data_IF_599115883091
#
_entry.id   IF_599115883091
#
_cell.length_a   1.000
_cell.length_b   1.000
_cell.length_c   1.000
_cell.angle_alpha   90.00
_cell.angle_beta   90.00
_cell.angle_gamma   90.00
#
_symmetry.space_group_name_H-M   'P 1'
#
loop_
_entity.id
_entity.type
_entity.pdbx_description
1 polymer ?
#
# COMPACT_ATOMS: atom_id res chain seq x y z
N UNK A 1 22.61 17.55 -23.39
CA UNK A 1 21.97 17.89 -21.92
C UNK A 1 23.14 16.64 -21.39
N UNK A 2 23.72 17.01 -20.82
CA UNK A 2 24.83 16.13 -19.71
C UNK A 2 25.69 17.04 -18.65
N UNK A 3 25.35 18.30 -18.60
CA UNK A 3 26.57 19.00 -17.46
C UNK A 3 25.93 18.66 -15.72
N UNK A 4 24.81 18.29 -15.27
CA UNK A 4 24.83 18.20 -14.43
C UNK A 4 25.01 16.89 -13.00
N UNK A 5 25.20 15.83 -13.93
CA UNK A 5 25.43 14.34 -13.35
C UNK A 5 27.06 14.55 -13.05
N UNK A 6 27.97 15.36 -13.72
CA UNK A 6 29.68 15.52 -13.63
C UNK A 6 29.67 16.62 -12.08
N UNK A 7 28.74 17.74 -11.81
CA UNK A 7 28.85 18.46 -11.07
C UNK A 7 28.36 17.73 -9.58
N UNK A 8 27.69 16.85 -9.45
CA UNK A 8 26.78 15.81 -8.33
C UNK A 8 28.47 15.08 -8.19
N UNK A 9 29.22 14.36 -9.04
CA UNK A 9 29.78 13.49 -8.79
C UNK A 9 31.02 14.41 -8.04
N UNK A 10 31.63 15.33 -8.80
CA UNK A 10 32.42 15.79 -8.06
C UNK A 10 32.17 16.37 -6.43
N UNK A 11 31.15 16.46 -5.78
CA UNK A 11 30.51 16.82 -4.88
C UNK A 11 30.71 15.20 -3.70
N UNK A 12 30.61 14.12 -4.92
CA UNK A 12 30.41 12.46 -4.11
C UNK A 12 32.20 11.93 -4.18
N UNK A 13 33.15 13.14 -4.71
CA UNK A 13 34.52 12.60 -4.74
C UNK A 13 34.86 12.46 -2.93
N UNK A 14 33.81 13.41 -2.13
CA UNK A 14 33.53 12.86 -0.91
C UNK A 14 33.53 11.73 0.07
N UNK A 15 32.41 10.90 -1.21
CA UNK A 15 31.67 9.78 -0.60
C UNK A 15 32.95 8.93 -1.65
N UNK A 16 33.89 8.75 -2.32
CA UNK A 16 34.56 7.98 -2.90
C UNK A 16 35.64 7.18 -1.70
N UNK A 17 35.08 7.98 -0.41
CA UNK A 17 36.18 7.33 0.83
C UNK A 17 35.09 5.77 0.97
N UNK A 18 35.96 5.16 1.37
CA UNK A 18 35.91 3.37 1.66
C UNK A 18 34.58 3.38 2.39
N UNK A 19 34.53 3.92 3.49
CA UNK A 19 33.53 4.20 4.97
C UNK A 19 32.15 4.05 4.11
N UNK A 20 31.28 4.48 3.46
CA UNK A 20 30.41 4.71 3.20
C UNK A 20 29.26 3.14 2.04
N UNK A 21 30.62 2.72 1.79
CA UNK A 21 30.43 1.63 0.90
C UNK A 21 29.51 0.49 1.63
N UNK A 22 28.87 -0.26 1.44
CA UNK A 22 27.80 -1.26 2.03
C UNK A 22 28.44 -2.27 1.91
N UNK A 23 29.29 -2.94 3.21
CA UNK A 23 29.70 -4.05 3.61
C UNK A 23 28.81 -5.11 3.17
N UNK A 24 27.41 -5.04 3.41
CA UNK A 24 26.58 -6.41 3.79
C UNK A 24 26.20 -6.74 2.18
N UNK A 25 26.87 -8.30 2.60
CA UNK A 25 26.86 -9.10 0.79
C UNK A 25 25.76 -9.08 0.36
N UNK A 26 24.11 -8.83 0.98
CA UNK A 26 22.91 -8.89 -0.06
C UNK A 26 22.65 -7.65 -0.61
N UNK A 27 22.89 -6.87 -0.18
CA UNK A 27 23.19 -5.06 -1.17
C UNK A 27 24.07 -5.08 -2.00
N UNK A 28 25.41 -6.18 -2.14
CA UNK A 28 26.58 -5.87 -2.82
C UNK A 28 26.07 -6.91 -3.99
N UNK A 29 25.47 -7.92 -3.85
CA UNK A 29 24.77 -9.23 -4.43
C UNK A 29 24.05 -8.43 -5.23
N UNK A 30 22.84 -8.07 -4.63
CA UNK A 30 21.71 -7.58 -5.49
C UNK A 30 22.14 -6.17 -6.35
N UNK A 31 23.12 -5.84 -6.20
CA UNK A 31 24.03 -4.73 -7.43
C UNK A 31 25.00 -5.01 -8.50
N UNK A 32 25.10 -6.33 -8.45
CA UNK A 32 26.03 -6.84 -8.85
C UNK A 32 24.90 -7.94 -9.74
N UNK A 33 23.79 -8.22 -9.62
CA UNK A 33 22.70 -9.28 -10.26
C UNK A 33 22.02 -7.87 -10.68
N UNK A 34 21.01 -7.06 -9.82
CA UNK A 34 20.45 -6.01 -10.58
C UNK A 34 20.92 -5.23 -11.43
N UNK A 35 22.04 -4.19 -11.20
CA UNK A 35 22.10 -3.01 -11.98
C UNK A 35 23.54 -3.69 -12.83
N UNK A 36 24.36 -4.52 -12.26
CA UNK A 36 25.55 -4.61 -13.42
C UNK A 36 25.60 -5.85 -14.38
N UNK A 37 24.70 -6.90 -14.01
CA UNK A 37 24.52 -8.27 -15.01
C UNK A 37 23.05 -7.67 -15.54
N UNK A 38 22.16 -7.32 -14.44
CA UNK A 38 20.92 -7.05 -15.26
C UNK A 38 20.08 -8.53 -15.50
N UNK A 39 20.68 -9.26 -15.14
CA UNK A 39 20.17 -10.98 -15.04
C UNK A 39 18.76 -11.14 -14.32
N UNK A 40 17.78 -10.90 -14.98
CA UNK A 40 16.29 -10.93 -14.62
C UNK A 40 15.72 -12.32 -14.19
N UNK A 41 16.67 -13.23 -14.61
CA UNK A 41 16.35 -14.44 -14.25
C UNK A 41 17.59 -15.27 -13.01
N UNK A 42 17.91 -14.85 -12.96
CA UNK A 42 18.62 -14.67 -11.43
C UNK A 42 17.85 -14.26 -10.29
N UNK A 43 17.24 -12.94 -10.44
CA UNK A 43 16.45 -11.90 -9.91
C UNK A 43 15.12 -12.57 -9.28
N UNK A 44 14.57 -12.83 -10.81
CA UNK A 44 12.94 -13.34 -10.99
C UNK A 44 12.76 -14.88 -11.22
N UNK A 45 11.91 -15.72 -10.58
CA UNK A 45 11.71 -17.06 -10.86
C UNK A 45 10.09 -17.55 -11.26
N UNK A 46 9.85 -17.65 -12.17
CA UNK A 46 7.78 -18.15 -12.35
C UNK A 46 7.82 -19.59 -11.53
N UNK A 47 6.18 -19.21 -11.20
CA UNK A 47 5.98 -19.69 -9.71
C UNK A 47 5.13 -20.92 -10.47
N UNK A 48 5.60 -22.00 -10.17
CA UNK A 48 5.35 -23.76 -11.35
C UNK A 48 3.89 -23.17 -10.58
N UNK A 49 3.14 -23.90 -11.54
CA UNK A 49 2.05 -23.99 -11.92
C UNK A 49 0.93 -22.64 -11.92
N UNK A 50 1.48 -21.87 -11.76
CA UNK A 50 0.96 -20.64 -11.48
C UNK A 50 1.00 -19.70 -12.57
N UNK A 51 1.42 -19.82 -13.92
CA UNK A 51 1.74 -18.66 -14.43
C UNK A 51 0.39 -17.53 -15.03
N UNK A 52 0.55 -16.59 -14.83
CA UNK A 52 1.74 -15.71 -15.01
C UNK A 52 2.68 -15.02 -14.44
N UNK A 53 2.58 -15.14 -12.95
CA UNK A 53 3.25 -15.17 -12.06
C UNK A 53 4.56 -15.64 -11.46
N UNK A 54 4.90 -14.59 -11.42
CA UNK A 54 6.93 -14.65 -11.13
C UNK A 54 6.84 -14.31 -9.70
N UNK A 55 8.04 -14.85 -9.09
CA UNK A 55 8.34 -14.61 -7.77
C UNK A 55 9.45 -13.68 -7.17
N UNK A 56 10.35 -12.38 -6.99
CA UNK A 56 11.57 -12.60 -6.40
C UNK A 56 12.22 -12.60 -5.82
N UNK A 57 13.75 -13.68 -6.07
CA UNK A 57 14.06 -13.91 -4.87
C UNK A 57 15.17 -12.76 -3.73
N UNK A 58 14.32 -12.98 -2.81
CA UNK A 58 14.56 -11.55 -1.57
C UNK A 58 16.06 -11.80 -0.86
N UNK A 59 17.29 -11.44 -1.49
CA UNK A 59 18.05 -11.71 -0.74
C UNK A 59 18.90 -10.40 -0.20
N UNK A 60 17.69 -9.68 0.69
CA UNK A 60 17.65 -8.19 1.61
C UNK A 60 17.68 -9.14 2.82
N UNK A 61 18.31 -8.27 4.41
CA UNK A 61 18.55 -8.45 5.33
C UNK A 61 17.25 -8.14 6.12
N UNK A 62 16.60 -7.19 5.78
CA UNK A 62 15.38 -6.81 6.08
C UNK A 62 14.31 -7.29 5.53
N UNK A 63 13.96 -8.00 4.97
CA UNK A 63 12.76 -8.59 4.67
C UNK A 63 12.09 -9.29 5.50
N UNK A 64 10.74 -8.63 5.83
CA UNK A 64 9.57 -8.77 6.96
C UNK A 64 9.61 -10.54 7.03
N UNK A 65 9.66 -11.14 7.44
CA UNK A 65 9.39 -12.28 7.83
C UNK A 65 10.32 -13.44 7.33
N UNK A 66 11.55 -13.44 7.09
CA UNK A 66 12.59 -14.65 6.68
C UNK A 66 11.55 -15.14 5.23
N UNK A 67 11.14 -14.62 4.32
CA UNK A 67 10.60 -15.04 3.32
C UNK A 67 11.76 -14.85 2.19
N UNK A 68 12.06 -16.11 1.51
CA UNK A 68 12.98 -16.16 0.62
C UNK A 68 12.60 -15.90 -0.69
N UNK A 69 11.61 -15.60 -1.14
CA UNK A 69 10.67 -15.25 -2.22
C UNK A 69 9.49 -14.39 -1.87
N UNK A 70 9.32 -13.55 -2.89
CA UNK A 70 8.34 -12.54 -3.03
C UNK A 70 7.34 -12.69 -3.98
N UNK A 71 6.18 -12.69 -3.95
CA UNK A 71 5.30 -13.06 -5.33
C UNK A 71 5.17 -11.62 -6.33
N UNK A 72 5.21 -11.50 -7.12
CA UNK A 72 4.57 -10.30 -7.63
C UNK A 72 3.32 -10.65 -8.67
N UNK A 73 2.64 -9.32 -7.71
CA UNK A 73 0.99 -9.44 -7.52
C UNK A 73 0.95 -8.20 -8.47
N UNK A 74 -0.33 -8.77 -9.62
CA UNK A 74 -1.03 -7.90 -10.38
C UNK A 74 -1.09 -6.52 -9.90
N UNK A 75 -1.15 -6.38 -8.66
CA UNK A 75 -1.06 -4.74 -8.17
C UNK A 75 -0.10 -4.11 -8.07
N UNK A 76 1.38 -4.86 -8.07
CA UNK A 76 2.40 -4.07 -7.60
C UNK A 76 3.16 -3.74 -8.78
N UNK A 77 2.60 -4.40 -10.09
CA UNK A 77 2.66 -3.75 -11.82
C UNK A 77 1.99 -2.67 -11.61
N UNK A 78 0.75 -2.62 -11.68
CA UNK A 78 -0.03 -1.66 -11.75
C UNK A 78 0.12 -0.10 -10.88
N UNK A 79 0.38 -0.22 -9.59
CA UNK A 79 1.67 0.47 -8.93
C UNK A 79 2.73 1.32 -9.63
N UNK A 80 3.16 0.56 -9.50
CA UNK A 80 4.14 0.85 -10.52
C UNK A 80 4.29 1.75 -12.03
N UNK A 81 3.16 1.01 -12.93
CA UNK A 81 2.79 1.62 -14.13
C UNK A 81 2.19 2.82 -13.53
N UNK A 82 1.50 3.25 -12.55
CA UNK A 82 0.94 4.37 -11.99
C UNK A 82 1.58 5.35 -11.30
N UNK A 83 2.56 5.09 -11.46
CA UNK A 83 3.68 5.63 -10.47
C UNK A 83 4.71 6.22 -11.64
N UNK A 84 4.84 5.69 -13.05
CA UNK A 84 5.51 6.17 -13.77
C UNK A 84 4.59 7.05 -14.75
N UNK A 85 3.13 6.64 -14.90
CA UNK A 85 2.51 7.97 -15.69
C UNK A 85 2.00 8.95 -14.77
N UNK A 86 2.18 8.62 -13.64
CA UNK A 86 1.99 9.99 -12.50
C UNK A 86 3.37 10.75 -12.39
N UNK A 87 4.29 10.16 -12.29
CA UNK A 87 5.54 11.10 -12.29
C UNK A 87 5.79 11.94 -14.13
N UNK A 88 5.25 10.88 -15.26
CA UNK A 88 5.69 11.84 -16.36
C UNK A 88 4.53 12.78 -16.48
N UNK A 89 3.69 13.53 -15.32
CA UNK A 89 2.43 14.17 -15.72
C UNK A 89 1.68 13.47 -16.64
N UNK A 90 1.03 12.16 -16.64
CA UNK A 90 -0.27 12.01 -17.40
C UNK A 90 -1.40 11.75 -16.19
N UNK A 91 -2.49 11.70 -16.59
CA UNK A 91 -4.10 11.72 -16.36
C UNK A 91 -3.92 10.34 -15.53
N UNK A 92 -4.42 10.07 -14.17
CA UNK A 92 -4.94 9.06 -13.14
C UNK A 92 -5.90 7.83 -14.11
N UNK A 93 -6.07 6.66 -14.06
CA UNK A 93 -6.16 5.55 -14.53
C UNK A 93 -7.51 5.25 -13.23
N UNK A 94 -8.83 4.73 -13.83
CA UNK A 94 -9.62 3.90 -13.12
C UNK A 94 -8.94 2.73 -12.15
N UNK A 95 -10.18 2.63 -11.46
CA UNK A 95 -9.54 1.66 -10.80
C UNK A 95 -10.01 -0.03 -11.29
N UNK A 96 -9.09 -1.39 -11.55
CA UNK A 96 -9.85 -2.28 -12.04
C UNK A 96 -9.68 -3.19 -11.20
N UNK A 97 -11.01 -3.59 -11.17
CA UNK A 97 -11.62 -4.63 -10.57
C UNK A 97 -11.95 -6.17 -11.02
N UNK A 98 -11.24 -7.55 -10.56
CA UNK A 98 -11.93 -8.62 -11.19
C UNK A 98 -12.81 -9.16 -10.12
N UNK A 99 -13.26 -10.11 -10.83
CA UNK A 99 -14.58 -11.15 -10.44
C UNK A 99 -14.11 -10.84 -9.14
N UNK A 100 -13.00 -11.40 -8.94
CA UNK A 100 -12.88 -12.22 -7.18
C UNK A 100 -12.67 -11.10 -6.69
N UNK A 101 -12.40 -9.89 -6.94
CA UNK A 101 -12.73 -8.24 -6.08
C UNK A 101 -14.02 -8.24 -5.84
N UNK A 102 -15.20 -8.60 -6.33
CA UNK A 102 -16.38 -7.81 -6.55
C UNK A 102 -17.01 -7.48 -4.96
N UNK A 103 -16.22 -8.67 -3.97
CA UNK A 103 -16.78 -8.06 -2.62
C UNK A 103 -16.68 -6.31 -2.07
N UNK A 104 -15.46 -5.94 -2.62
CA UNK A 104 -14.45 -4.53 -2.34
C UNK A 104 -15.12 -3.87 -3.31
N UNK A 105 -15.97 -4.15 -4.14
CA UNK A 105 -16.37 -3.01 -5.54
C UNK A 105 -17.33 -2.39 -4.60
N UNK A 106 -17.12 -1.03 -5.06
CA UNK A 106 -18.47 0.25 -4.22
C UNK A 106 -20.07 -0.28 -5.04
N UNK A 107 -21.18 -0.29 -3.76
CA UNK A 107 -22.33 -0.95 -4.29
C UNK A 107 -23.16 -0.10 -5.35
N UNK A 108 -22.92 0.92 -5.36
CA UNK A 108 -23.70 1.95 -5.87
C UNK A 108 -23.13 2.45 -7.18
N UNK A 109 -22.79 1.93 -8.32
CA UNK A 109 -22.87 2.88 -9.47
C UNK A 109 -23.49 1.66 -10.68
N UNK A 110 -24.45 1.99 -11.08
CA UNK A 110 -25.10 1.66 -12.17
C UNK A 110 -24.30 1.82 -13.37
N UNK A 111 -23.76 0.68 -13.81
CA UNK A 111 -23.05 0.62 -14.95
C UNK A 111 -23.94 1.28 -16.16
N UNK A 112 -24.11 2.83 -16.10
CA UNK A 112 -24.69 3.65 -17.36
C UNK A 112 -23.62 3.25 -17.91
N UNK A 113 -24.59 2.78 -19.35
CA UNK A 113 -23.40 1.89 -20.64
C UNK A 113 -23.11 2.81 -21.29
N UNK A 114 -22.14 3.62 -20.67
CA UNK A 114 -21.26 4.65 -21.59
C UNK A 114 -20.00 3.95 -22.01
N UNK A 115 -20.16 2.70 -23.10
CA UNK A 115 -18.90 2.42 -23.72
C UNK A 115 -17.58 2.77 -23.05
N UNK A 116 -17.17 1.74 -22.37
CA UNK A 116 -15.67 1.90 -21.31
C UNK A 116 -14.74 1.84 -22.92
N UNK A 117 -14.65 3.27 -23.52
CA UNK A 117 -13.89 2.67 -24.60
C UNK A 117 -12.14 2.19 -23.68
N UNK A 118 -12.10 0.77 -24.25
CA UNK A 118 -10.50 0.01 -23.96
C UNK A 118 -9.37 0.94 -24.69
N UNK A 119 -9.12 2.25 -24.26
CA UNK A 119 -7.98 2.45 -24.28
C UNK A 119 -7.16 1.31 -24.17
N UNK A 120 -6.48 0.74 -25.10
CA UNK A 120 -5.55 0.10 -25.36
C UNK A 120 -3.83 0.67 -24.73
N UNK A 121 -4.13 0.15 -23.54
CA UNK A 121 -2.74 1.20 -22.51
C UNK A 121 -2.23 -0.16 -22.14
N UNK A 122 -2.31 -1.25 -23.13
CA UNK A 122 -1.45 -2.60 -22.12
C UNK A 122 0.30 -2.22 -22.16
N UNK A 123 0.66 -0.93 -22.89
CA UNK A 123 1.96 -0.83 -23.36
C UNK A 123 2.80 -0.29 -21.52
N UNK A 124 3.40 -1.12 -20.90
CA UNK A 124 3.91 -0.45 -19.61
C UNK A 124 4.47 0.89 -20.00
N UNK A 125 4.31 1.89 -18.79
CA UNK A 125 4.79 3.28 -19.35
C UNK A 125 6.04 3.09 -19.53
N UNK A 126 6.80 4.14 -20.20
CA UNK A 126 8.42 4.01 -19.98
C UNK A 126 8.48 4.96 -19.06
N UNK A 127 10.20 4.49 -18.06
CA UNK A 127 10.65 5.37 -17.14
C UNK A 127 10.76 6.70 -16.98
N UNK A 128 9.80 7.97 -16.27
CA UNK A 128 10.09 9.25 -16.41
C UNK A 128 11.54 9.75 -16.90
N UNK A 129 11.81 10.42 -18.15
CA UNK A 129 13.36 11.22 -18.24
C UNK A 129 12.69 12.53 -17.80
N UNK A 130 11.98 13.00 -18.74
CA UNK A 130 11.54 14.76 -18.35
C UNK A 130 11.67 15.27 -16.40
N UNK A 131 11.81 16.59 -16.53
CA UNK A 131 11.90 16.78 -15.26
C UNK A 131 10.95 17.81 -14.50
N UNK A 132 9.54 17.23 -15.46
CA UNK A 132 8.59 18.34 -15.38
C UNK A 132 7.49 17.82 -13.93
N UNK A 133 7.13 16.94 -13.40
CA UNK A 133 6.63 15.93 -12.45
C UNK A 133 7.55 16.07 -11.43
N UNK A 134 7.69 16.66 -10.12
CA UNK A 134 8.24 16.39 -8.86
C UNK A 134 6.65 16.37 -7.77
N UNK A 135 7.47 15.52 -6.94
CA UNK A 135 6.32 14.78 -6.23
C UNK A 135 6.49 13.90 -5.29
N UNK A 136 5.20 13.84 -4.55
CA UNK A 136 5.50 12.38 -3.85
C UNK A 136 3.92 11.86 -3.84
N UNK A 137 4.42 10.33 -4.41
CA UNK A 137 3.38 9.38 -4.46
C UNK A 137 2.98 8.49 -3.23
N UNK A 138 2.02 8.79 -2.49
CA UNK A 138 1.73 7.71 -1.14
C UNK A 138 1.16 6.69 -1.23
N UNK A 139 1.23 5.70 -1.50
CA UNK A 139 0.70 4.30 -1.36
C UNK A 139 0.36 3.78 -0.20
N UNK A 140 -1.01 3.84 -0.39
CA UNK A 140 -1.98 3.51 0.80
C UNK A 140 -2.96 2.60 0.81
N UNK A 141 -3.35 2.13 2.22
CA UNK A 141 -4.08 0.56 2.02
C UNK A 141 -4.18 0.18 3.50
N UNK A 142 -5.03 -1.05 3.65
CA UNK A 142 -5.29 -1.55 4.84
C UNK A 142 -3.06 -2.45 5.58
N UNK A 143 -3.16 -2.57 6.67
CA UNK A 143 -2.08 -2.96 7.11
C UNK A 143 -1.87 -4.42 6.77
N UNK A 144 -0.25 -4.63 6.45
CA UNK A 144 -0.26 -6.25 6.22
C UNK A 144 -0.48 -6.74 4.65
N UNK A 145 -1.15 -5.68 4.06
CA UNK A 145 -0.92 -5.64 2.31
C UNK A 145 0.06 -6.36 1.16
N UNK A 146 1.31 -6.11 1.94
CA UNK A 146 2.97 -5.71 0.88
C UNK A 146 2.83 -4.40 0.52
N UNK A 147 2.42 -3.50 0.94
CA UNK A 147 3.22 -2.09 0.40
C UNK A 147 4.68 -1.83 0.88
N UNK A 148 4.93 -2.23 1.44
CA UNK A 148 6.58 -2.48 2.08
C UNK A 148 7.11 -3.59 1.12
N UNK A 149 6.54 -4.84 0.73
CA UNK A 149 6.92 -5.55 -0.29
C UNK A 149 6.92 -5.02 -1.88
N UNK A 150 6.04 -4.18 -2.44
CA UNK A 150 6.04 -3.08 -3.60
C UNK A 150 7.21 -2.03 -3.42
N UNK A 151 7.69 -1.64 -2.32
CA UNK A 151 8.94 -0.56 -2.44
C UNK A 151 9.60 -1.33 -3.02
N UNK A 152 10.14 -2.43 -2.35
CA UNK A 152 11.30 -4.02 -2.97
C UNK A 152 11.49 -4.02 -4.40
N UNK A 153 10.09 -4.55 -4.65
CA UNK A 153 9.71 -4.70 -6.57
C UNK A 153 10.13 -3.15 -7.08
N UNK A 154 9.94 -2.02 -6.88
CA UNK A 154 10.35 -0.98 -7.16
C UNK A 154 11.36 -0.76 -7.47
N UNK A 155 12.18 -1.21 -6.40
CA UNK A 155 13.99 -1.03 -6.04
C UNK A 155 14.55 -1.58 -7.24
N UNK A 156 13.79 -3.70 -7.56
CA UNK A 156 14.51 -4.40 -8.27
C UNK A 156 14.00 -3.71 -9.20
N UNK A 157 13.38 -3.07 -9.98
CA UNK A 157 12.38 -3.15 -11.55
C UNK A 157 13.70 -1.48 -12.16
N UNK A 158 13.82 -0.87 -10.71
CA UNK A 158 14.75 0.64 -11.55
C UNK A 158 16.20 0.29 -11.36
N UNK A 159 16.85 -0.93 -10.61
CA UNK A 159 18.14 -1.09 -10.44
C UNK A 159 18.10 -1.99 -11.91
N UNK A 160 17.38 -2.70 -12.40
CA UNK A 160 17.69 -3.71 -13.73
C UNK A 160 17.42 -2.38 -14.85
N UNK A 161 16.70 -0.89 -14.78
CA UNK A 161 16.22 -0.05 -15.37
C UNK A 161 17.87 0.73 -15.49
N UNK A 162 19.34 0.29 -14.44
CA UNK A 162 20.03 1.37 -14.22
C UNK A 162 19.76 2.95 -13.50
N UNK A 163 18.36 2.67 -13.31
CA UNK A 163 18.07 4.07 -12.74
C UNK A 163 18.58 4.31 -11.31
N UNK A 164 19.01 5.74 -11.03
CA UNK A 164 19.55 6.15 -9.62
C UNK A 164 18.19 5.71 -8.44
N UNK A 165 18.65 5.45 -7.37
CA UNK A 165 17.38 4.98 -6.26
C UNK A 165 17.94 5.47 -4.97
N UNK A 166 17.33 5.98 -3.95
CA UNK A 166 17.57 6.03 -2.45
C UNK A 166 16.33 5.32 -2.07
N UNK A 167 16.77 4.28 -1.12
CA UNK A 167 15.92 3.38 -0.45
C UNK A 167 15.72 3.58 1.01
N UNK A 168 14.44 3.70 1.57
CA UNK A 168 14.63 3.94 3.04
C UNK A 168 13.88 3.29 4.18
N UNK A 169 14.36 2.57 4.28
CA UNK A 169 13.76 1.29 5.65
C UNK A 169 14.29 1.51 7.08
N UNK A 170 14.87 2.44 7.65
CA UNK A 170 15.30 2.87 8.69
C UNK A 170 15.20 3.87 8.88
N UNK A 171 15.14 4.76 10.27
CA UNK A 171 14.77 6.62 10.04
C UNK A 171 15.76 7.48 10.37
N UNK A 172 17.20 7.00 10.42
CA UNK A 172 18.05 8.02 10.09
C UNK A 172 19.41 7.75 8.76
N UNK A 173 18.91 6.87 8.22
CA UNK A 173 19.35 6.16 7.27
C UNK A 173 18.89 6.08 6.20
N UNK A 174 19.31 5.95 5.00
CA UNK A 174 19.27 5.26 3.29
C UNK A 174 20.42 4.47 3.05
N UNK A 175 19.58 3.70 1.42
CA UNK A 175 20.97 3.30 0.75
C UNK A 175 20.33 4.23 -0.77
N UNK A 176 21.87 4.43 -1.18
CA UNK A 176 21.76 5.16 -2.45
C UNK A 176 22.70 4.26 -3.72
N UNK A 177 21.71 3.83 -4.81
CA UNK A 177 21.85 3.19 -5.57
C UNK A 177 22.51 3.48 -6.81
N UNK A 178 23.74 3.85 -7.57
CA UNK A 178 24.03 4.26 -8.83
C UNK A 178 24.98 3.47 -9.88
N UNK A 179 25.68 4.03 -10.42
CA UNK A 179 26.59 3.16 -11.64
C UNK A 179 27.84 2.66 -10.76
N UNK A 180 28.08 3.78 -9.54
CA UNK A 180 29.43 3.61 -8.60
C UNK A 180 29.40 2.18 -7.72
N UNK A 181 28.10 2.39 -7.48
CA UNK A 181 27.73 1.55 -6.55
C UNK A 181 26.57 1.60 -5.92
N UNK A 182 26.31 0.82 -4.31
CA UNK A 182 25.76 0.83 -3.57
C UNK A 182 25.72 1.51 -2.04
N UNK A 183 25.92 2.83 -1.63
CA UNK A 183 26.03 3.25 -0.71
C UNK A 183 25.26 3.78 0.83
N UNK A 184 25.67 3.49 1.62
CA UNK A 184 24.85 3.70 3.01
C UNK A 184 25.19 5.06 3.28
N UNK A 185 24.24 6.27 3.39
CA UNK A 185 24.05 7.54 3.94
C UNK A 185 23.32 7.98 5.07
N UNK A 186 23.81 8.43 5.99
CA UNK A 186 23.08 9.07 6.86
C UNK A 186 21.97 10.45 6.28
N UNK A 187 21.27 10.71 7.06
CA UNK A 187 20.33 11.91 6.46
C UNK A 187 20.73 13.36 7.51
N UNK A 188 21.45 12.93 8.01
CA UNK A 188 22.42 14.30 8.38
C UNK A 188 23.28 14.70 7.02
N UNK A 189 24.08 14.58 6.28
CA UNK A 189 24.97 14.24 5.14
C UNK A 189 23.85 15.30 4.39
N UNK A 190 22.27 14.70 3.82
CA UNK A 190 21.92 15.94 2.85
C UNK A 190 21.47 17.69 3.61
N UNK A 191 21.79 17.55 4.79
CA UNK A 191 22.20 19.44 5.02
C UNK A 191 22.99 20.01 4.51
N UNK A 192 24.07 18.94 4.02
CA UNK A 192 25.49 19.85 3.96
C UNK A 192 25.75 19.63 2.24
N UNK A 193 24.54 20.10 1.38
CA UNK A 193 25.04 20.24 0.28
C UNK A 193 24.87 19.06 -0.96
N UNK A 194 24.37 18.20 -0.19
CA UNK A 194 23.83 16.78 -0.92
C UNK A 194 22.85 17.49 -1.92
N UNK A 195 23.70 17.40 -3.66
CA UNK A 195 22.07 17.95 -4.42
C UNK A 195 21.76 16.22 -4.96
N UNK A 196 20.97 15.88 -4.81
CA UNK A 196 20.40 14.98 -5.45
C UNK A 196 19.78 14.81 -7.10
N UNK A 197 20.03 14.53 -8.02
CA UNK A 197 19.45 15.04 -9.48
C UNK A 197 17.97 14.50 -8.90
N UNK A 198 17.10 15.21 -10.09
CA UNK A 198 16.14 14.79 -9.92
C UNK A 198 15.23 13.94 -10.37
N UNK A 199 16.38 13.11 -11.42
CA UNK A 199 16.12 12.04 -12.06
C UNK A 199 16.02 10.72 -11.11
N UNK A 200 16.19 10.95 -9.63
CA UNK A 200 16.15 9.73 -8.96
C UNK A 200 15.00 9.69 -8.55
N UNK A 201 14.58 8.12 -7.97
CA UNK A 201 13.59 8.21 -7.15
C UNK A 201 14.07 7.79 -5.72
N UNK A 202 13.20 8.27 -4.55
CA UNK A 202 13.57 8.00 -3.07
C UNK A 202 11.87 6.91 -2.88
N UNK A 203 12.66 6.08 -2.41
CA UNK A 203 11.70 4.77 -1.83
C UNK A 203 11.43 4.71 -0.52
N UNK A 204 10.55 5.13 0.22
CA UNK A 204 10.49 5.30 1.67
C UNK A 204 9.17 4.63 2.65
N UNK A 205 9.68 3.51 3.41
CA UNK A 205 8.69 2.69 4.24
C UNK A 205 8.48 3.11 5.44
N UNK A 206 7.01 3.91 5.70
CA UNK A 206 6.96 4.61 6.60
C UNK A 206 6.33 3.69 7.29
N UNK A 207 7.02 3.06 8.40
CA UNK A 207 6.77 2.33 9.87
C UNK A 207 6.65 2.66 11.16
N UNK A 208 6.98 2.02 12.00
CA UNK A 208 6.64 2.63 13.63
C UNK A 208 8.05 3.83 13.88
N UNK A 209 9.04 3.43 13.01
CA UNK A 209 10.97 4.22 13.21
C UNK A 209 10.59 5.41 12.03
N UNK A 210 9.94 5.20 10.63
CA UNK A 210 9.61 6.43 9.87
C UNK A 210 8.47 6.58 9.83
N UNK A 211 8.20 7.64 10.59
CA UNK A 211 6.41 7.93 10.66
C UNK A 211 6.17 8.63 8.90
N UNK A 212 7.39 9.96 8.83
CA UNK A 212 7.01 10.67 7.92
C UNK A 212 8.34 10.68 6.92
N UNK A 213 8.41 11.15 5.79
CA UNK A 213 9.78 11.45 4.86
C UNK A 213 10.27 13.01 5.52
N UNK A 214 11.98 12.86 5.89
CA UNK A 214 12.42 13.88 6.35
C UNK A 214 12.13 15.73 5.79
N UNK A 215 12.30 16.58 6.29
CA UNK A 215 12.09 17.87 5.42
C UNK A 215 13.11 17.94 4.53
N UNK A 216 14.28 17.17 4.85
CA UNK A 216 15.29 17.75 3.73
C UNK A 216 15.23 16.37 2.37
N UNK A 217 14.70 15.41 2.58
CA UNK A 217 14.07 14.61 1.48
C UNK A 217 13.08 15.66 0.27
N UNK A 218 12.41 15.77 1.19
CA UNK A 218 10.72 16.59 0.99
C UNK A 218 11.32 18.13 -0.36
N UNK A 219 12.48 18.62 0.07
CA UNK A 219 13.41 19.60 -0.28
C UNK A 219 13.59 19.84 -1.54
N UNK A 220 14.63 18.20 -1.72
CA UNK A 220 14.99 17.71 -2.57
C UNK A 220 13.86 18.13 -3.98
N UNK A 221 14.50 18.12 -5.34
CA UNK A 221 13.91 18.11 -6.26
C UNK A 221 13.23 16.16 -6.91
N UNK A 222 13.40 15.48 -5.87
CA UNK A 222 13.47 13.89 -6.41
C UNK A 222 11.97 13.90 -6.06
N UNK A 223 11.76 12.63 -6.86
CA UNK A 223 10.66 11.79 -7.07
C UNK A 223 10.45 11.01 -5.57
N UNK A 224 9.17 10.99 -4.91
CA UNK A 224 8.92 9.81 -3.45
C UNK A 224 7.64 9.50 -4.23
N UNK A 225 8.42 7.87 -3.60
CA UNK A 225 7.66 6.82 -3.00
C UNK A 225 7.18 6.25 -1.60
N UNK A 226 6.28 6.87 -1.29
CA UNK A 226 6.03 6.52 0.18
C UNK A 226 5.02 5.36 0.26
N UNK A 227 5.58 4.13 1.11
CA UNK A 227 4.63 3.08 1.31
C UNK A 227 3.73 3.21 2.83
N UNK A 228 2.84 3.87 3.36
CA UNK A 228 2.15 4.37 4.58
C UNK A 228 1.28 3.54 4.86
N UNK A 229 0.72 3.15 5.95
CA UNK A 229 -0.03 2.90 6.82
C UNK A 229 -1.18 4.28 6.51
N UNK A 230 -2.50 4.35 6.43
CA UNK A 230 -3.71 5.14 6.11
C UNK A 230 -3.62 6.29 7.88
N UNK A 231 -2.59 5.57 9.00
CA UNK A 231 -2.76 6.23 10.23
C UNK A 231 -2.22 7.91 9.73
N UNK A 232 -3.22 9.02 10.84
CA UNK A 232 -3.00 10.45 10.18
C UNK A 232 -1.27 10.87 10.42
N UNK A 233 -0.77 10.38 11.39
CA UNK A 233 0.41 10.76 12.31
C UNK A 233 1.66 10.34 10.85
N UNK A 234 1.26 9.43 9.96
CA UNK A 234 2.37 9.16 8.82
C UNK A 234 1.89 10.07 7.62
N UNK A 235 0.80 10.71 7.44
CA UNK A 235 0.13 11.50 6.51
C UNK A 235 -0.04 13.28 6.65
N UNK A 236 0.36 13.34 8.30
CA UNK A 236 -0.07 14.70 8.68
C UNK A 236 1.09 15.95 7.87
N UNK A 237 2.21 15.36 7.93
CA UNK A 237 3.16 16.43 7.00
C UNK A 237 2.42 16.62 5.70
N UNK A 238 1.92 16.58 5.22
CA UNK A 238 1.27 16.89 4.02
C UNK A 238 0.78 17.91 4.20
N UNK A 239 -0.13 18.64 5.29
CA UNK A 239 -0.84 19.60 5.46
C UNK A 239 0.12 20.85 5.50
N UNK A 240 1.29 20.22 5.88
CA UNK A 240 2.50 21.59 6.29
C UNK A 240 3.52 21.71 4.65
N UNK A 241 3.55 21.02 3.74
CA UNK A 241 4.11 20.81 2.10
C UNK A 241 3.46 21.55 0.94
N UNK A 242 3.93 22.28 0.38
CA UNK A 242 3.36 22.58 -1.12
C UNK A 242 4.09 22.01 -2.07
N UNK A 243 3.43 20.46 -1.41
CA UNK A 243 4.26 19.68 -2.51
C UNK A 243 2.73 18.95 -3.30
N UNK A 244 2.53 18.53 -4.43
CA UNK A 244 1.89 17.64 -5.30
C UNK A 244 1.97 16.48 -4.77
N UNK A 245 0.67 15.91 -4.00
CA UNK A 245 1.03 14.53 -3.28
C UNK A 245 -0.47 13.81 -3.61
N UNK A 246 0.00 12.54 -4.25
CA UNK A 246 -0.84 11.44 -4.68
C UNK A 246 -1.50 10.31 -3.93
N UNK A 247 -2.13 10.01 -3.60
CA UNK A 247 -2.53 9.01 -2.94
C UNK A 247 -2.55 7.69 -3.51
N UNK A 248 -2.50 6.45 -3.80
CA UNK A 248 -2.18 5.45 -4.43
C UNK A 248 -3.11 4.40 -3.31
N UNK A 249 -4.19 3.87 -3.32
CA UNK A 249 -4.90 2.88 -2.86
C UNK A 249 -4.42 1.80 -3.39
N UNK A 250 -3.56 0.96 -2.70
CA UNK A 250 -3.48 -0.67 -2.98
C UNK A 250 -4.46 -1.22 -2.34
N UNK A 251 -5.46 -2.49 -3.68
CA UNK A 251 -5.96 -3.63 -3.19
C UNK A 251 -5.39 -4.22 -2.53
N UNK A 252 -6.13 -5.60 -1.56
CA UNK A 252 -5.37 -6.36 -0.99
C UNK A 252 -5.40 -7.46 -2.07
N UNK A 253 -4.20 -8.47 -1.88
CA UNK A 253 -4.33 -9.58 -3.05
C UNK A 253 -5.57 -10.60 -2.84
N UNK A 254 -5.94 -10.84 -4.35
CA UNK A 254 -7.04 -11.53 -4.06
C UNK A 254 -7.06 -12.75 -3.43
N UNK A 255 -7.69 -13.73 -3.39
CA UNK A 255 -7.65 -15.38 -2.97
C UNK A 255 -6.01 -16.22 -3.43
N UNK A 256 -6.91 -15.98 -4.84
CA UNK A 256 -5.54 -16.43 -5.56
C UNK A 256 -4.38 -16.42 -5.50
N UNK A 257 -4.03 -15.25 -5.50
CA UNK A 257 -2.67 -14.81 -4.98
C UNK A 257 -2.40 -15.30 -3.71
N UNK A 258 -3.02 -15.10 -2.76
CA UNK A 258 -2.84 -15.47 -1.46
C UNK A 258 -2.27 -16.59 -1.33
N UNK A 259 -3.13 -17.44 -2.15
CA UNK A 259 -2.61 -19.68 -2.05
C UNK A 259 -1.55 -19.45 -2.96
N UNK A 260 -0.90 -18.83 -3.72
CA UNK A 260 0.42 -18.60 -4.10
C UNK A 260 1.19 -18.35 -3.73
N UNK A 261 0.93 -17.74 -2.59
CA UNK A 261 1.98 -16.41 -1.53
C UNK A 261 2.44 -17.38 -0.21
N UNK A 262 1.18 -18.56 -0.58
CA UNK A 262 1.61 -19.58 0.90
C UNK A 262 2.59 -20.13 0.72
N UNK A 263 3.14 -20.64 -0.57
CA UNK A 263 4.43 -21.48 -0.36
C UNK A 263 5.33 -20.78 -0.02
N UNK A 264 5.85 -19.51 0.39
CA UNK A 264 6.88 -18.99 0.47
C UNK A 264 6.47 -17.83 2.14
N UNK A 265 5.36 -18.57 2.66
CA UNK A 265 5.43 -17.76 4.17
C UNK A 265 6.53 -18.66 5.11
N UNK A 266 6.69 -18.45 6.33
CA UNK A 266 7.65 -19.24 7.62
C UNK A 266 6.60 -20.27 8.01
N UNK A 267 5.42 -20.39 8.15
CA UNK A 267 4.62 -21.12 9.04
C UNK A 267 3.74 -22.08 7.70
N UNK A 268 4.28 -23.22 7.29
CA UNK A 268 3.09 -23.39 6.80
C UNK A 268 2.08 -23.84 6.82
N UNK A 269 1.32 -23.21 5.82
CA UNK A 269 -0.30 -23.10 6.15
C UNK A 269 -1.00 -24.09 4.80
N UNK A 270 -2.14 -24.50 4.82
CA UNK A 270 -2.92 -25.39 3.87
C UNK A 270 -3.66 -24.05 3.10
N UNK A 271 -4.41 -24.75 1.70
CA UNK A 271 -5.41 -24.09 0.99
C UNK A 271 -6.33 -23.75 2.12
N UNK A 272 -6.91 -24.50 3.07
CA UNK A 272 -8.14 -24.45 3.49
C UNK A 272 -8.31 -23.49 4.50
N UNK A 273 -6.95 -23.39 5.65
CA UNK A 273 -6.68 -22.65 6.54
C UNK A 273 -6.76 -20.98 5.68
N UNK A 274 -6.06 -20.97 5.08
CA UNK A 274 -6.19 -19.36 4.39
C UNK A 274 -7.05 -19.32 3.71
N UNK A 275 -8.17 -19.69 2.80
CA UNK A 275 -9.04 -20.00 2.05
C UNK A 275 -10.56 -19.60 3.41
N UNK A 276 -10.40 -20.24 4.86
CA UNK A 276 -11.01 -19.98 6.06
C UNK A 276 -11.05 -18.88 6.38
N UNK A 277 -9.48 -17.90 6.67
CA UNK A 277 -9.08 -17.48 6.93
C UNK A 277 -9.78 -16.15 6.41
N UNK A 278 -9.59 -15.83 4.81
CA UNK A 278 -9.84 -14.68 4.21
C UNK A 278 -11.37 -14.67 4.44
N UNK A 279 -11.98 -15.52 4.11
CA UNK A 279 -13.25 -15.79 3.78
C UNK A 279 -13.82 -14.94 4.98
N UNK A 280 -13.35 -15.83 6.19
CA UNK A 280 -14.08 -14.52 7.77
C UNK A 280 -13.52 -14.00 7.82
N UNK A 281 -12.10 -13.38 7.77
CA UNK A 281 -11.34 -12.36 8.89
C UNK A 281 -10.82 -11.24 7.27
N UNK A 282 -10.72 -11.50 6.18
CA UNK A 282 -10.42 -10.61 5.19
C UNK A 282 -8.77 -11.12 4.67
N UNK A 283 -8.50 -10.44 3.62
CA UNK A 283 -7.18 -10.63 3.00
C UNK A 283 -5.63 -10.17 3.49
N UNK A 284 -5.93 -9.94 4.87
CA UNK A 284 -4.17 -9.76 5.35
C UNK A 284 -3.13 -10.23 5.37
N UNK A 285 -2.24 -10.24 4.24
CA UNK A 285 -1.28 -11.31 4.40
C UNK A 285 -0.59 -11.27 5.85
N UNK A 286 -0.43 -9.93 6.46
CA UNK A 286 0.20 -10.36 8.13
C UNK A 286 -0.38 -10.65 9.00
N UNK A 287 -2.08 -11.15 8.89
CA UNK A 287 -2.91 -11.90 9.51
C UNK A 287 -3.07 -13.20 9.56
N UNK A 288 -3.02 -13.43 8.20
CA UNK A 288 -3.38 -14.67 7.53
C UNK A 288 -1.86 -15.57 7.85
N UNK A 289 -0.43 -14.70 7.54
CA UNK A 289 0.66 -15.20 8.28
C UNK A 289 0.86 -15.97 9.84
N UNK A 290 0.22 -15.07 10.32
CA UNK A 290 -0.20 -15.05 11.79
C UNK A 290 -0.87 -15.50 12.83
N UNK A 291 -2.23 -16.34 11.62
CA UNK A 291 -3.01 -16.38 12.66
C UNK A 291 -3.63 -17.68 12.03
N UNK A 292 -3.60 -17.81 10.79
CA UNK A 292 -4.69 -18.98 10.03
C UNK A 292 -4.66 -20.05 10.88
N UNK A 293 -3.53 -20.73 11.00
CA UNK A 293 -3.07 -21.98 11.65
C UNK A 293 -4.07 -21.75 13.48
N UNK A 294 -4.17 -20.79 13.33
CA UNK A 294 -4.91 -20.83 14.77
C UNK A 294 -5.97 -19.67 14.99
N UNK A 295 -6.74 -20.32 14.27
CA UNK A 295 -8.54 -19.30 13.48
C UNK A 295 -8.96 -19.18 15.00
N UNK A 296 -9.15 -19.93 16.11
CA UNK A 296 -9.63 -19.70 17.02
C UNK A 296 -9.17 -18.80 17.77
N UNK A 297 -7.56 -18.21 18.26
CA UNK A 297 -7.19 -17.57 18.97
C UNK A 297 -7.93 -15.96 18.28
N UNK A 298 -7.34 -16.48 16.97
CA UNK A 298 -7.60 -14.37 16.39
C UNK A 298 -9.01 -14.43 16.57
N UNK A 299 -10.23 -15.16 16.59
CA UNK A 299 -11.42 -14.97 16.98
C UNK A 299 -11.87 -14.08 18.25
N UNK A 300 -11.01 -15.18 18.98
CA UNK A 300 -11.08 -14.57 20.52
C UNK A 300 -10.20 -13.47 20.79
N UNK A 301 -9.01 -13.39 20.37
CA UNK A 301 -8.53 -11.53 20.17
C UNK A 301 -9.34 -10.96 19.85
N UNK A 302 -9.84 -10.91 18.18
CA UNK A 302 -10.97 -10.08 17.53
C UNK A 302 -12.17 -9.87 19.08
N UNK A 303 -12.53 -10.67 19.11
CA UNK A 303 -14.13 -10.64 20.09
C UNK A 303 -13.81 -9.75 21.25
N UNK A 304 -12.66 -10.00 22.00
CA UNK A 304 -11.71 -9.41 23.29
C UNK A 304 -11.51 -7.56 22.51
N UNK A 305 -11.77 -7.26 21.20
CA UNK A 305 -10.59 -6.18 21.12
C UNK A 305 -12.67 -5.68 20.64
N UNK A 306 -13.64 -5.83 19.96
CA UNK A 306 -14.69 -5.67 19.52
C UNK A 306 -15.83 -5.52 20.86
N UNK A 307 -15.63 -6.09 21.98
CA UNK A 307 -16.11 -6.28 23.39
C UNK A 307 -16.29 -4.54 24.00
N UNK A 308 -14.94 -4.05 23.74
CA UNK A 308 -14.72 -2.42 23.89
C UNK A 308 -15.08 -1.50 23.24
N UNK A 309 -15.39 -1.87 21.84
CA UNK A 309 -16.67 -0.99 21.43
C UNK A 309 -17.40 -0.59 22.00
N UNK A 310 -17.18 0.93 22.36
CA UNK A 310 -18.67 1.85 22.75
C UNK A 310 -19.86 2.54 20.98
N UNK A 311 -20.57 2.59 21.11
CA UNK A 311 -21.23 3.46 19.95
C UNK A 311 -19.95 4.87 19.29
N UNK A 312 -19.91 5.59 20.36
CA UNK A 312 -19.52 6.51 20.37
C UNK A 312 -18.09 6.05 19.66
N UNK A 313 -16.88 5.54 19.84
CA UNK A 313 -15.68 4.42 19.50
C UNK A 313 -16.20 4.30 18.65
N UNK A 314 -16.62 3.11 17.64
CA UNK A 314 -16.89 3.01 16.53
C UNK A 314 -17.49 4.03 15.33
N UNK A 315 -18.36 5.05 15.86
CA UNK A 315 -18.82 6.18 15.35
C UNK A 315 -17.10 7.04 15.19
N UNK A 316 -16.45 7.16 16.28
CA UNK A 316 -15.09 8.25 16.03
C UNK A 316 -14.44 7.64 15.04
N UNK A 317 -14.21 5.77 14.82
CA UNK A 317 -13.54 5.54 14.01
C UNK A 317 -13.61 5.29 12.68
N UNK A 318 -15.03 5.42 12.35
CA UNK A 318 -15.98 5.03 10.86
C UNK A 318 -14.76 6.92 10.55
N UNK A 319 -15.39 7.86 11.40
CA UNK A 319 -15.51 9.29 10.91
C UNK A 319 -13.43 9.78 10.99
N UNK A 320 -12.57 8.82 11.66
CA UNK A 320 -11.23 8.91 11.80
C UNK A 320 -11.00 8.14 10.05
N UNK A 321 -11.25 6.87 9.91
CA UNK A 321 -10.87 6.15 8.53
C UNK A 321 -11.10 7.07 7.52
N UNK A 322 -12.67 7.57 8.21
CA UNK A 322 -13.10 8.54 6.32
C UNK A 322 -12.49 9.84 5.79
N UNK A 323 -11.33 10.42 7.45
CA UNK A 323 -10.93 11.26 6.87
C UNK A 323 -8.83 10.82 6.82
N UNK A 324 -8.75 9.40 6.99
CA UNK A 324 -7.85 9.09 6.89
C UNK A 324 -6.44 9.56 8.10
N UNK A 325 -7.49 10.12 9.49
CA UNK A 325 -7.30 10.44 10.69
C UNK A 325 -7.17 9.56 11.58
N UNK A 326 -7.48 8.21 11.16
CA UNK A 326 -7.34 6.51 11.92
C UNK A 326 -6.06 7.01 12.97
N UNK A 327 -6.55 7.99 14.31
CA UNK A 327 -5.18 7.46 15.37
C UNK A 327 -4.79 6.17 15.77
N UNK A 328 -4.07 6.19 16.54
CA UNK A 328 -3.40 5.07 16.89
C UNK A 328 -4.13 3.75 17.62
N UNK A 329 -5.68 4.14 17.31
CA UNK A 329 -6.60 2.75 17.74
C UNK A 329 -6.38 1.80 17.37
N UNK A 330 -5.95 0.91 17.66
CA UNK A 330 -4.97 -0.74 17.32
C UNK A 330 -6.23 -1.39 17.00
N UNK A 331 -7.54 -1.33 17.12
CA UNK A 331 -8.65 -1.84 16.92
C UNK A 331 -9.23 -1.62 15.34
N UNK A 332 -9.08 -0.50 14.61
CA UNK A 332 -9.52 -0.40 13.30
C UNK A 332 -9.17 -1.16 12.10
N UNK A 333 -7.87 -1.69 12.35
CA UNK A 333 -7.42 -2.63 11.27
C UNK A 333 -8.26 -3.40 11.39
N UNK A 334 -8.43 -4.20 12.41
CA UNK A 334 -9.10 -5.37 12.65
C UNK A 334 -10.41 -5.58 12.12
N UNK A 335 -11.18 -4.44 12.16
CA UNK A 335 -12.41 -4.56 11.90
C UNK A 335 -13.04 -4.01 10.18
N UNK A 336 -12.39 -3.55 10.50
CA UNK A 336 -12.06 -2.04 8.77
C UNK A 336 -11.43 -2.65 7.97
N UNK A 337 -11.32 -2.69 6.95
CA UNK A 337 -10.85 -2.47 5.46
C UNK A 337 -11.15 -1.07 5.24
N UNK A 338 -9.34 -0.60 4.56
CA UNK A 338 -9.22 0.71 3.03
C UNK A 338 -9.05 0.35 1.98
N UNK A 339 -10.36 -0.15 1.00
CA UNK A 339 -10.01 -0.31 -0.66
C UNK A 339 -9.82 1.10 -1.19
N UNK A 340 -9.41 0.76 -2.63
CA UNK A 340 -9.57 1.65 -3.61
C UNK A 340 -10.95 1.86 -4.07
N UNK A 341 -11.21 3.57 -4.48
CA UNK A 341 -12.70 3.44 -5.38
C UNK A 341 -12.62 3.41 -6.60
N UNK A 342 -13.24 4.22 -7.35
CA UNK A 342 -13.67 4.36 -8.33
C UNK A 342 -12.24 4.72 -9.74
N UNK A 343 -11.41 5.46 -8.61
CA UNK A 343 -10.10 6.04 -8.83
C UNK A 343 -9.34 5.66 -8.05
N UNK A 344 -7.86 5.45 -8.35
CA UNK A 344 -6.84 5.21 -7.12
C UNK A 344 -6.51 6.00 -6.10
N UNK A 345 -6.82 7.03 -6.29
CA UNK A 345 -6.83 8.38 -5.11
C UNK A 345 -7.95 8.90 -4.06
N UNK A 346 -9.38 7.70 -4.43
CA UNK A 346 -10.45 7.89 -3.97
C UNK A 346 -9.86 6.10 -3.17
N UNK A 347 -10.78 6.29 -1.46
CA UNK A 347 -10.85 5.23 -1.07
C UNK A 347 -12.39 4.82 -0.33
N UNK A 348 -12.33 3.92 -0.60
CA UNK A 348 -13.58 3.35 0.37
C UNK A 348 -13.22 2.16 1.83
N UNK A 349 -14.21 2.46 2.83
CA UNK A 349 -13.48 1.93 4.15
C UNK A 349 -15.34 0.83 4.47
N UNK A 350 -14.62 -0.52 4.37
CA UNK A 350 -15.88 -1.11 4.89
C UNK A 350 -15.36 -2.29 6.05
N UNK A 351 -16.87 -2.73 6.18
CA UNK A 351 -15.72 -4.15 7.34
C UNK A 351 -15.01 -5.04 6.65
N UNK A 352 -14.03 -5.84 7.08
CA UNK A 352 -13.62 -6.95 6.04
C UNK A 352 -14.58 -8.15 5.68
N UNK A 353 -15.42 -8.59 6.28
CA UNK A 353 -16.33 -9.20 5.86
C UNK A 353 -17.27 -9.61 6.75
N UNK A 354 -18.65 -10.39 6.42
CA UNK A 354 -19.91 -10.34 7.07
C UNK A 354 -19.73 -11.05 8.13
N UNK A 355 -18.76 -11.67 8.47
CA UNK A 355 -18.63 -12.32 10.01
C UNK A 355 -17.98 -11.34 10.93
N UNK A 356 -16.75 -10.54 10.18
CA UNK A 356 -16.65 -9.42 11.49
C UNK A 356 -17.32 -8.60 11.85
N UNK A 357 -18.70 -8.38 10.52
CA UNK A 357 -19.77 -7.33 10.89
C UNK A 357 -20.48 -8.04 11.96
N UNK A 358 -21.21 -9.69 11.56
CA UNK A 358 -21.74 -9.83 12.94
C UNK A 358 -20.99 -9.83 14.42
N UNK A 359 -19.89 -9.62 14.16
CA UNK A 359 -19.44 -9.73 15.87
C UNK A 359 -19.47 -8.69 16.38
N UNK A 360 -19.15 -7.29 14.86
CA UNK A 360 -19.52 -6.04 15.95
C UNK A 360 -21.05 -5.61 16.20
N UNK A 361 -21.87 -6.46 15.32
CA UNK A 361 -23.00 -6.33 15.75
C UNK A 361 -24.09 -7.17 17.11
N UNK A 362 -23.10 -8.32 17.19
CA UNK A 362 -23.36 -8.81 18.63
C UNK A 362 -23.11 -8.03 19.55
N UNK A 363 -21.84 -7.23 19.72
CA UNK A 363 -21.71 -6.79 20.81
C UNK A 363 -22.42 -5.34 21.25
N UNK A 364 -23.29 -4.56 20.44
CA UNK A 364 -24.59 -3.98 19.99
C UNK A 364 -25.95 -4.30 20.68
N UNK A 365 -26.05 -5.79 20.48
CA UNK A 365 -27.15 -6.29 20.55
C UNK A 365 -28.76 -5.41 20.34
N UNK A 366 -29.42 -5.70 21.00
CA UNK A 366 -30.81 -4.42 20.81
C UNK A 366 -30.27 -3.74 20.58
N UNK A 367 -28.88 -2.64 20.87
CA UNK A 367 -29.20 -1.97 20.68
C UNK A 367 -28.76 -1.29 19.20
N UNK A 368 -28.65 -2.21 18.92
CA UNK A 368 -27.67 -2.56 16.89
C UNK A 368 -28.78 -1.86 16.17
N UNK A 369 -30.10 -2.39 16.27
CA UNK A 369 -31.49 -1.95 15.32
C UNK A 369 -31.91 -0.61 15.82
N UNK A 370 -32.36 -0.33 16.93
CA UNK A 370 -32.67 0.54 17.79
C UNK A 370 -31.88 2.21 16.92
N UNK A 371 -30.48 2.13 17.06
CA UNK A 371 -30.10 3.27 17.34
C UNK A 371 -28.53 3.27 16.00
N UNK A 372 -28.15 1.95 16.14
CA UNK A 372 -26.84 2.07 16.07
C UNK A 372 -26.45 1.44 14.50
N UNK A 373 -27.27 0.57 13.77
CA UNK A 373 -27.49 0.94 12.52
C UNK A 373 -27.93 1.91 11.60
N UNK A 374 -28.82 2.67 11.55
CA UNK A 374 -29.17 3.72 11.25
C UNK A 374 -28.09 4.58 11.14
N UNK A 375 -27.57 4.92 11.78
CA UNK A 375 -26.27 5.74 12.16
C UNK A 375 -25.26 5.65 11.43
N UNK A 376 -24.43 4.21 11.86
CA UNK A 376 -23.43 3.39 11.21
C UNK A 376 -23.78 3.56 9.65
N UNK A 377 -24.91 3.38 8.98
CA UNK A 377 -25.61 3.39 7.37
C UNK A 377 -25.47 4.88 6.90
N UNK A 378 -25.90 5.91 7.59
CA UNK A 378 -26.07 6.94 7.69
C UNK A 378 -24.17 8.06 7.82
N UNK A 379 -23.58 7.02 8.57
CA UNK A 379 -22.19 7.41 8.33
C UNK A 379 -21.29 6.76 7.05
N UNK A 380 -21.78 5.51 6.59
CA UNK A 380 -21.13 5.27 5.08
C UNK A 380 -22.04 5.92 4.01
N UNK A 381 -23.17 6.55 3.75
CA UNK A 381 -24.24 6.94 2.74
C UNK A 381 -23.68 8.45 2.88
N UNK A 382 -23.68 9.16 3.77
CA UNK A 382 -24.28 10.51 3.87
C UNK A 382 -22.90 11.06 4.65
N UNK A 383 -21.96 10.51 5.15
CA UNK A 383 -20.67 11.00 5.66
C UNK A 383 -19.55 11.70 5.32
N UNK A 384 -19.45 10.93 4.01
CA UNK A 384 -18.76 11.88 2.63
C UNK A 384 -18.84 10.98 1.48
N UNK A 385 -18.47 11.47 0.23
CA UNK A 385 -18.56 11.00 -1.34
C UNK A 385 -17.69 9.81 -1.49
N UNK A 386 -16.80 9.21 -0.71
CA UNK A 386 -15.91 8.43 -0.64
C UNK A 386 -16.45 7.10 0.18
N UNK A 387 -16.93 6.89 1.10
CA UNK A 387 -17.44 5.81 2.04
C UNK A 387 -18.42 5.11 1.46
N UNK A 388 -18.72 4.29 0.47
CA UNK A 388 -19.35 2.96 0.05
C UNK A 388 -18.99 2.31 -0.34
N UNK A 389 -18.80 2.02 1.30
CA UNK A 389 -18.36 0.71 1.33
C UNK A 389 -19.42 -0.44 1.04
N UNK A 390 -19.30 -1.90 1.43
CA UNK A 390 -19.96 -3.12 1.71
C UNK A 390 -21.13 -2.95 2.56
N UNK A 391 -22.01 -1.58 2.07
CA UNK A 391 -23.31 -1.73 2.38
C UNK A 391 -24.38 -2.58 2.56
N UNK A 392 -23.99 -3.74 1.92
CA UNK A 392 -25.01 -4.68 1.53
C UNK A 392 -25.31 -5.32 2.89
N UNK A 393 -24.50 -5.66 3.67
CA UNK A 393 -25.16 -6.07 5.13
C UNK A 393 -26.08 -4.93 5.73
N UNK A 394 -25.17 -4.00 5.28
CA UNK A 394 -26.24 -2.72 6.52
C UNK A 394 -27.87 -2.97 5.96
N UNK A 395 -27.94 -3.08 4.79
CA UNK A 395 -29.17 -3.01 3.99
C UNK A 395 -29.95 -3.87 4.42
N UNK A 396 -29.31 -5.08 4.43
CA UNK A 396 -30.33 -5.99 5.26
C UNK A 396 -31.09 -6.03 6.81
N UNK A 397 -30.26 -5.15 7.28
CA UNK A 397 -30.99 -5.12 8.89
C UNK A 397 -31.39 -3.43 8.93
N UNK A 398 -31.80 -3.03 8.34
CA UNK A 398 -32.48 -2.20 7.71
C UNK A 398 -34.16 -1.98 8.19
N UNK A 399 -34.53 -1.58 8.47
CA UNK A 399 -36.06 -1.85 8.96
C UNK A 399 -36.62 -1.67 7.81
N UNK A 400 -37.66 -2.87 7.29
CA UNK A 400 -38.47 -3.05 5.97
C UNK A 400 -40.17 -2.05 6.30
N UNK A 401 -39.71 -0.55 5.80
CA UNK A 401 -40.86 -0.06 6.16
C UNK A 401 -40.77 1.56 7.17
N UNK A 402 -39.35 1.58 7.21
CA UNK A 402 -38.38 3.05 6.82
C UNK A 402 -39.02 3.56 6.27
N UNK A 403 -39.63 4.50 5.51
CA UNK A 403 -39.55 5.04 4.22
C UNK A 403 -38.37 6.01 4.50
N UNK A 404 -37.33 5.94 3.82
CA UNK A 404 -36.32 6.66 3.70
C UNK A 404 -36.51 8.13 3.24
N UNK A 405 -36.46 8.95 3.95
CA UNK A 405 -36.99 10.51 3.60
C UNK A 405 -36.06 10.55 2.61
N UNK A 406 -36.25 10.77 0.72
CA UNK A 406 -35.71 11.03 -0.30
C UNK A 406 -35.32 12.65 0.42
N UNK A 407 -34.52 12.67 0.71
CA UNK A 407 -33.70 14.22 1.19
C UNK A 407 -33.50 15.04 -0.16
N UNK A 408 -34.36 15.61 -0.53
CA UNK A 408 -34.64 16.62 -1.37
C UNK A 408 -33.34 17.63 -1.73
N UNK A 409 -32.76 16.79 -2.18
CA UNK A 409 -31.13 17.36 -3.07
C UNK A 409 -31.41 19.03 -3.52
N UNK A 410 -31.34 19.96 -2.98
CA UNK A 410 -31.38 21.48 -3.34
C UNK A 410 -30.34 22.23 -3.22
#
# INVERSE_FOLDING_TARGET
MAPDSERFFNTLDGFTNRDYEIDDPNYRNLYEVAWKSKDRNAIFEDVVGSEPYKSLKLVLPHTVGHQDHLLVTSEYKAALSDAKRWFDGREDLKTKFTQEESCWKPLSEDEGEGEDQQINTDADPDWPTSSSAQGVLIVCGMPGIGKSCFLYYVLVERLLANLPTCFQTERDRFTYWCDKGVFNCDMEPLRIGFRIPSSVWFLIDSNMDIVSPSSDILRTCARVIQAASPLNARLRWKRKQNLFTYHWFMKPSPLRELLIMRQFWPVPLTDEQVTEFVTSYGPSIRLITQYAHRLYQYRVDLQSRTSQLTFDKLRKLLYDLNVLNAGNESVSHWIFGIYPGRKRYHHTIGFHTSEVYDLVKAVFSESWKTHVCLSVYELFNNGVRWTRGSASYLSQDLPIGGTVLEGNHS
#
